data_IF_987237603879
#
_entry.id   IF_987237603879
#
_cell.length_a   1.000
_cell.length_b   1.000
_cell.length_c   1.000
_cell.angle_alpha   90.00
_cell.angle_beta   90.00
_cell.angle_gamma   90.00
#
_symmetry.space_group_name_H-M   'P 1'
#
loop_
_entity.id
_entity.type
_entity.pdbx_description
1 polymer ?
#
# COMPACT_ATOMS: atom_id res chain seq x y z
N UNK A 1 9.24 29.86 -12.90
CA UNK A 1 8.55 31.32 -13.37
C UNK A 1 7.64 30.58 -14.62
N UNK A 2 9.09 31.04 -15.53
CA UNK A 2 8.01 30.63 -17.16
C UNK A 2 7.46 29.11 -17.13
N UNK A 3 8.22 28.15 -16.57
CA UNK A 3 7.45 27.12 -17.15
C UNK A 3 6.58 26.80 -15.90
N UNK A 4 5.99 27.12 -14.97
CA UNK A 4 4.94 27.42 -14.38
C UNK A 4 3.81 28.07 -15.01
N UNK A 5 4.07 29.52 -15.94
CA UNK A 5 3.06 29.92 -16.55
C UNK A 5 2.67 29.20 -17.93
N UNK A 6 3.29 27.94 -18.27
CA UNK A 6 3.20 27.60 -19.35
C UNK A 6 2.61 26.28 -18.50
N UNK A 7 2.24 26.37 -17.35
CA UNK A 7 1.21 25.00 -16.00
C UNK A 7 2.34 23.23 -16.48
N UNK A 8 3.98 23.91 -16.49
CA UNK A 8 4.99 22.61 -16.35
C UNK A 8 5.84 23.06 -15.23
N UNK A 9 5.86 21.56 -14.69
CA UNK A 9 6.96 21.47 -13.36
C UNK A 9 7.99 20.85 -13.73
N UNK A 10 9.13 21.58 -13.24
CA UNK A 10 10.13 20.62 -13.70
C UNK A 10 10.85 20.32 -12.34
N UNK A 11 11.62 19.20 -12.21
CA UNK A 11 12.36 18.77 -11.29
C UNK A 11 14.02 19.28 -11.24
N UNK A 12 13.89 20.66 -10.35
CA UNK A 12 15.14 20.88 -10.27
C UNK A 12 16.29 20.27 -9.08
N UNK A 13 17.06 19.54 -9.61
CA UNK A 13 18.18 18.95 -9.15
C UNK A 13 18.91 19.72 -8.03
N UNK A 14 19.79 21.09 -9.12
CA UNK A 14 20.36 21.93 -8.15
C UNK A 14 19.99 23.49 -9.06
N UNK A 15 20.97 24.33 -8.68
CA UNK A 15 20.64 25.71 -9.26
C UNK A 15 20.67 25.48 -11.09
N UNK A 16 22.15 24.57 -11.34
CA UNK A 16 22.16 24.60 -12.18
C UNK A 16 21.68 23.13 -13.38
N UNK A 17 21.02 22.54 -12.78
CA UNK A 17 20.40 20.87 -13.35
C UNK A 17 19.20 20.93 -13.31
N UNK A 18 18.53 20.89 -13.78
CA UNK A 18 17.11 20.23 -14.21
C UNK A 18 16.70 18.91 -14.46
N UNK A 19 15.97 18.08 -14.39
CA UNK A 19 15.78 16.39 -14.93
C UNK A 19 13.92 17.09 -15.41
N UNK A 20 13.76 16.29 -16.48
CA UNK A 20 12.66 15.93 -17.46
C UNK A 20 12.46 14.42 -17.54
N UNK A 21 11.25 14.30 -16.70
CA UNK A 21 10.36 12.73 -16.90
C UNK A 21 9.53 12.43 -18.13
N UNK A 22 9.88 11.56 -18.66
CA UNK A 22 8.85 11.65 -19.72
C UNK A 22 8.18 9.56 -19.65
N UNK A 23 7.03 9.61 -19.85
CA UNK A 23 6.11 8.41 -19.73
C UNK A 23 5.37 8.19 -20.75
N UNK A 24 4.27 7.05 -21.04
CA UNK A 24 3.22 6.61 -21.48
C UNK A 24 2.46 7.83 -21.84
N UNK A 25 2.28 8.49 -20.80
CA UNK A 25 0.77 9.91 -20.94
C UNK A 25 1.59 10.82 -21.62
N UNK A 26 2.79 11.37 -22.15
CA UNK A 26 3.25 12.18 -22.50
C UNK A 26 3.30 12.44 -24.10
N UNK A 27 2.06 13.46 -24.20
CA UNK A 27 2.50 14.04 -25.67
C UNK A 27 2.59 15.01 -26.18
N UNK A 28 3.02 14.50 -27.70
CA UNK A 28 4.26 15.79 -28.80
C UNK A 28 3.64 17.11 -28.26
N UNK A 29 2.49 17.57 -27.79
CA UNK A 29 1.75 19.18 -27.32
C UNK A 29 2.88 19.24 -26.22
N UNK A 30 2.98 18.33 -25.26
CA UNK A 30 3.82 18.47 -24.05
C UNK A 30 5.39 18.60 -24.32
N UNK A 31 5.62 18.09 -25.14
CA UNK A 31 7.33 17.92 -26.10
C UNK A 31 7.50 19.71 -26.69
N UNK A 32 6.34 19.76 -27.23
CA UNK A 32 6.28 21.56 -27.82
C UNK A 32 6.02 22.34 -26.72
N UNK A 33 5.44 22.61 -25.92
CA UNK A 33 5.96 23.31 -24.56
C UNK A 33 7.28 23.45 -24.10
N UNK A 34 7.62 22.41 -23.68
CA UNK A 34 8.93 22.51 -22.92
C UNK A 34 9.89 22.64 -24.10
N UNK A 35 9.84 22.44 -25.39
CA UNK A 35 10.60 22.93 -26.14
C UNK A 35 10.73 24.88 -26.02
N UNK A 36 9.44 24.85 -26.06
CA UNK A 36 9.19 26.52 -26.25
C UNK A 36 9.54 27.52 -24.61
N UNK A 37 9.76 26.82 -24.12
CA UNK A 37 9.97 27.30 -22.74
C UNK A 37 11.80 27.91 -22.89
N UNK A 38 12.66 26.30 -23.59
CA UNK A 38 13.73 26.45 -23.63
C UNK A 38 14.55 27.67 -24.81
N UNK A 39 13.41 27.27 -25.79
CA UNK A 39 13.33 28.40 -26.78
C UNK A 39 13.52 29.88 -26.56
N UNK A 40 12.83 29.97 -25.67
CA UNK A 40 12.49 31.24 -25.14
C UNK A 40 13.56 31.92 -24.23
N UNK A 41 14.18 30.72 -23.38
CA UNK A 41 15.48 31.31 -22.51
C UNK A 41 16.66 31.18 -23.41
N UNK A 42 17.06 30.57 -24.32
CA UNK A 42 18.21 30.20 -24.83
C UNK A 42 18.02 31.09 -26.61
N UNK A 43 17.01 32.00 -26.79
CA UNK A 43 17.13 32.60 -27.78
C UNK A 43 17.19 31.88 -29.14
N UNK A 44 16.76 30.76 -29.32
CA UNK A 44 17.06 29.77 -30.09
C UNK A 44 15.85 28.82 -30.68
N UNK A 45 15.26 28.53 -32.01
CA UNK A 45 14.83 28.10 -32.17
C UNK A 45 14.48 26.32 -32.59
N UNK A 46 13.73 25.59 -32.04
CA UNK A 46 13.97 24.33 -31.95
C UNK A 46 13.48 23.32 -33.37
N UNK A 47 13.90 22.47 -33.81
CA UNK A 47 13.34 22.13 -35.12
C UNK A 47 12.75 20.75 -34.89
N UNK A 48 11.21 21.15 -34.33
CA UNK A 48 10.82 19.97 -33.43
C UNK A 48 10.02 18.98 -34.54
N UNK A 49 10.06 19.43 -36.26
CA UNK A 49 9.45 18.45 -37.06
C UNK A 49 10.74 17.21 -37.51
N UNK A 50 11.54 17.19 -37.08
CA UNK A 50 12.26 15.84 -37.11
C UNK A 50 12.13 14.66 -36.12
N UNK A 51 11.12 15.22 -35.16
CA UNK A 51 11.06 14.32 -34.00
C UNK A 51 10.51 12.80 -34.58
N UNK A 52 9.58 12.81 -36.00
CA UNK A 52 8.47 11.88 -36.22
C UNK A 52 9.73 11.02 -36.97
N UNK A 53 10.91 11.11 -37.46
CA UNK A 53 12.06 10.60 -37.75
C UNK A 53 12.69 9.85 -37.10
N UNK A 54 12.88 9.66 -35.51
CA UNK A 54 13.24 8.93 -34.67
C UNK A 54 13.60 7.40 -34.79
N UNK A 55 13.74 6.51 -35.43
CA UNK A 55 13.83 5.49 -34.71
C UNK A 55 14.37 4.90 -33.61
N UNK A 56 13.18 4.64 -32.44
CA UNK A 56 13.82 4.06 -31.10
C UNK A 56 15.07 3.13 -31.19
N UNK A 57 16.46 3.55 -31.18
CA UNK A 57 17.80 2.54 -31.19
C UNK A 57 17.65 1.68 -30.56
N UNK A 58 16.81 1.13 -29.82
CA UNK A 58 17.35 -0.40 -28.98
C UNK A 58 18.21 -0.98 -29.49
N UNK A 59 19.66 -0.87 -28.62
CA UNK A 59 20.10 -1.69 -29.00
C UNK A 59 20.16 -3.07 -29.40
N UNK A 60 20.47 -3.59 -30.62
CA UNK A 60 19.94 -5.06 -31.00
C UNK A 60 20.70 -5.98 -30.08
N UNK A 61 21.57 -6.32 -29.15
CA UNK A 61 21.63 -6.82 -27.79
C UNK A 61 20.56 -6.82 -26.82
N UNK A 62 19.55 -6.23 -27.06
CA UNK A 62 18.46 -5.97 -26.20
C UNK A 62 16.97 -5.94 -26.53
N UNK A 63 16.96 -6.50 -28.35
CA UNK A 63 16.23 -6.74 -28.91
C UNK A 63 15.83 -8.47 -28.40
N UNK A 64 14.34 -8.48 -28.16
CA UNK A 64 14.01 -9.77 -28.27
C UNK A 64 13.90 -10.32 -29.41
N UNK A 65 14.32 -11.30 -29.04
CA UNK A 65 14.88 -12.86 -30.73
C UNK A 65 14.04 -13.96 -30.88
N UNK A 66 13.00 -13.54 -29.58
CA UNK A 66 12.36 -15.06 -28.93
C UNK A 66 11.17 -14.77 -29.46
N UNK A 67 10.05 -15.16 -29.51
CA UNK A 67 8.49 -15.50 -30.01
C UNK A 67 8.20 -14.96 -27.80
N UNK A 68 6.73 -14.55 -28.31
CA UNK A 68 6.15 -14.74 -26.63
C UNK A 68 4.53 -14.60 -26.59
N UNK A 69 4.30 -14.95 -25.90
CA UNK A 69 2.86 -14.61 -25.86
C UNK A 69 2.30 -15.99 -26.90
N UNK A 70 2.21 -16.46 -27.43
CA UNK A 70 2.27 -17.50 -28.93
C UNK A 70 0.73 -18.21 -28.74
N UNK A 71 0.87 -18.18 -27.05
CA UNK A 71 -0.86 -19.21 -26.69
C UNK A 71 -1.82 -18.39 -27.27
N UNK A 72 -3.17 -19.24 -27.61
CA UNK A 72 -3.99 -18.61 -28.31
C UNK A 72 -4.87 -18.23 -27.78
N UNK A 73 -4.76 -18.01 -26.01
CA UNK A 73 -6.05 -17.48 -25.07
C UNK A 73 -4.98 -16.13 -25.08
N UNK A 74 -4.35 -15.07 -25.25
CA UNK A 74 -3.52 -13.93 -25.68
C UNK A 74 -3.96 -13.40 -27.19
N UNK A 75 -4.08 -13.89 -27.74
CA UNK A 75 -4.73 -13.78 -29.36
C UNK A 75 -6.14 -14.05 -29.90
N UNK A 76 -6.91 -14.09 -28.78
CA UNK A 76 -8.61 -14.29 -29.29
C UNK A 76 -9.27 -13.86 -28.89
N UNK A 77 -9.26 -12.99 -27.78
CA UNK A 77 -10.46 -12.01 -26.77
C UNK A 77 -9.84 -10.59 -27.26
N UNK A 78 -10.29 -10.20 -28.79
CA UNK A 78 -9.79 -9.13 -29.20
C UNK A 78 -11.40 -7.84 -29.00
N UNK A 79 -11.85 -8.47 -28.82
CA UNK A 79 -13.48 -7.30 -28.62
C UNK A 79 -13.33 -7.36 -27.03
N UNK A 80 -14.05 -5.97 -26.84
CA UNK A 80 -15.14 -5.58 -25.27
C UNK A 80 -15.73 -7.08 -25.01
N UNK A 81 -16.80 -7.39 -25.79
CA UNK A 81 -17.40 -8.69 -25.74
C UNK A 81 -16.83 -9.30 -25.52
N UNK A 82 -15.96 -10.22 -25.95
CA UNK A 82 -15.07 -11.48 -26.31
C UNK A 82 -14.33 -11.36 -24.95
N UNK A 83 -13.74 -10.40 -24.41
CA UNK A 83 -12.91 -10.28 -23.18
C UNK A 83 -13.34 -10.12 -21.74
N UNK A 84 -14.75 -9.78 -22.08
CA UNK A 84 -15.79 -9.56 -20.52
C UNK A 84 -16.18 -11.23 -20.78
N UNK A 85 -16.66 -12.13 -21.62
CA UNK A 85 -17.18 -13.26 -22.14
C UNK A 85 -16.44 -13.92 -21.08
N UNK A 86 -14.73 -14.01 -21.71
CA UNK A 86 -13.88 -14.64 -21.74
C UNK A 86 -13.28 -14.45 -19.95
N UNK A 87 -13.50 -13.58 -19.45
CA UNK A 87 -13.38 -13.23 -18.05
C UNK A 87 -14.41 -13.66 -17.20
N UNK A 88 -15.95 -13.55 -17.38
CA UNK A 88 -17.15 -14.19 -16.87
C UNK A 88 -16.88 -16.05 -16.85
N UNK A 89 -16.32 -16.38 -18.02
CA UNK A 89 -15.75 -17.89 -17.95
C UNK A 89 -14.83 -18.25 -17.16
N UNK A 90 -13.91 -17.48 -16.67
CA UNK A 90 -12.71 -17.83 -15.83
C UNK A 90 -13.26 -17.72 -14.02
N UNK A 91 -13.76 -16.88 -14.04
CA UNK A 91 -14.45 -16.29 -12.92
C UNK A 91 -15.48 -17.67 -12.37
N UNK A 92 -16.15 -17.89 -13.20
CA UNK A 92 -16.97 -19.08 -12.86
C UNK A 92 -16.48 -20.57 -12.61
N UNK A 93 -15.26 -20.56 -12.95
CA UNK A 93 -14.34 -21.65 -12.65
C UNK A 93 -13.81 -21.74 -10.68
N UNK A 94 -14.30 -20.44 -10.42
CA UNK A 94 -13.95 -20.50 -8.67
C UNK A 94 -15.02 -19.57 -8.33
N UNK A 95 -15.09 -19.76 -7.17
CA UNK A 95 -16.01 -18.81 -6.07
C UNK A 95 -15.71 -17.35 -6.55
N UNK A 96 -16.79 -16.34 -6.06
CA UNK A 96 -16.78 -15.54 -6.30
C UNK A 96 -18.03 -14.57 -5.47
N UNK A 97 -18.39 -13.39 -5.17
CA UNK A 97 -19.21 -12.50 -4.27
C UNK A 97 -20.53 -12.41 -5.06
N UNK A 98 -20.46 -12.57 -6.07
CA UNK A 98 -21.67 -12.52 -6.78
C UNK A 98 -22.69 -13.59 -6.49
N UNK A 99 -21.96 -15.06 -6.48
CA UNK A 99 -23.07 -16.51 -6.08
C UNK A 99 -22.71 -17.18 -4.57
N UNK A 100 -21.70 -16.45 -4.16
CA UNK A 100 -20.87 -17.55 -3.33
C UNK A 100 -20.55 -16.38 -1.85
N UNK A 101 -20.78 -16.57 -0.58
CA UNK A 101 -19.82 -16.79 0.76
C UNK A 101 -18.73 -16.69 -0.25
N UNK A 102 -17.51 -15.87 0.65
CA UNK A 102 -16.22 -16.07 0.21
C UNK A 102 -15.38 -16.60 1.82
N UNK A 103 -14.77 -17.64 2.06
CA UNK A 103 -13.94 -17.48 2.90
C UNK A 103 -12.88 -16.76 3.53
N UNK A 104 -12.43 -16.48 4.63
CA UNK A 104 -11.27 -16.00 4.97
C UNK A 104 -10.13 -16.46 3.94
N UNK A 105 -9.38 -15.50 3.79
CA UNK A 105 -8.13 -15.48 2.94
C UNK A 105 -7.67 -14.51 1.24
N UNK A 106 -9.22 -13.90 1.51
CA UNK A 106 -9.33 -13.26 0.10
C UNK A 106 -9.16 -11.70 0.24
N UNK A 107 -8.28 -11.32 1.04
CA UNK A 107 -8.47 -9.99 1.23
C UNK A 107 -8.66 -8.84 0.63
N UNK A 108 -8.61 -9.10 -1.08
CA UNK A 108 -8.91 -7.85 -1.77
C UNK A 108 -9.94 -8.40 -2.33
N UNK A 109 -11.06 -9.50 -1.89
CA UNK A 109 -12.48 -9.54 -2.12
C UNK A 109 -13.64 -8.46 -1.62
N UNK A 110 -12.51 -6.92 -1.92
CA UNK A 110 -13.90 -6.06 -1.48
C UNK A 110 -14.71 -5.97 -2.93
N UNK A 111 -15.83 -5.76 -2.70
CA UNK A 111 -16.98 -5.32 -4.30
C UNK A 111 -17.07 -3.70 -3.77
N UNK A 112 -16.41 -2.87 -4.95
CA UNK A 112 -16.86 -1.21 -4.87
C UNK A 112 -17.69 -1.04 -5.73
N UNK A 113 -18.97 -0.47 -5.52
CA UNK A 113 -20.21 0.56 -5.93
C UNK A 113 -19.01 0.85 -7.42
N UNK A 114 -19.68 0.61 -8.59
CA UNK A 114 -18.95 1.36 -9.69
C UNK A 114 -19.23 2.65 -10.06
N UNK A 115 -20.15 3.49 -8.54
CA UNK A 115 -19.75 4.97 -8.79
C UNK A 115 -18.54 5.28 -7.79
N UNK A 116 -18.54 4.42 -6.52
CA UNK A 116 -17.70 4.92 -5.83
C UNK A 116 -15.90 5.00 -6.60
N UNK A 117 -15.90 4.28 -7.86
CA UNK A 117 -15.05 4.09 -9.18
C UNK A 117 -14.79 5.10 -10.03
N UNK A 118 -16.01 5.55 -10.64
CA UNK A 118 -16.18 6.50 -11.37
C UNK A 118 -14.99 7.62 -11.59
N UNK A 119 -14.89 8.13 -10.31
CA UNK A 119 -13.57 9.84 -9.90
C UNK A 119 -12.33 8.68 -10.08
N UNK A 120 -11.81 7.94 -10.60
CA UNK A 120 -10.56 6.82 -10.27
C UNK A 120 -10.35 7.43 -11.79
N UNK A 121 -11.92 7.54 -12.57
CA UNK A 121 -11.39 7.50 -14.45
C UNK A 121 -11.11 8.80 -14.63
N UNK A 122 -11.27 10.00 -13.62
CA UNK A 122 -11.20 11.41 -14.33
C UNK A 122 -9.35 11.44 -14.37
N UNK A 123 -8.62 11.87 -15.24
CA UNK A 123 -7.44 12.54 -15.39
C UNK A 123 -7.09 13.77 -14.15
N UNK A 124 -8.34 14.39 -13.92
CA UNK A 124 -8.11 15.11 -13.10
C UNK A 124 -7.78 14.76 -11.49
N UNK A 125 -7.83 13.95 -11.00
CA UNK A 125 -7.42 12.34 -9.74
C UNK A 125 -6.51 11.73 -10.55
N UNK A 126 -6.30 10.97 -11.46
CA UNK A 126 -5.46 10.05 -11.88
C UNK A 126 -4.36 10.32 -12.57
N UNK A 127 -3.58 11.79 -12.95
CA UNK A 127 -2.86 11.87 -13.44
C UNK A 127 -2.18 13.52 -12.75
N UNK A 128 -2.48 13.40 -11.42
CA UNK A 128 -1.33 14.15 -10.83
C UNK A 128 -0.03 13.52 -9.95
N UNK A 129 0.75 14.11 -9.73
CA UNK A 129 2.04 13.55 -9.70
C UNK A 129 2.44 13.50 -8.53
N UNK A 130 2.94 12.46 -7.85
CA UNK A 130 2.74 12.20 -6.40
C UNK A 130 3.26 13.59 -5.49
N UNK A 131 4.42 14.32 -6.40
CA UNK A 131 5.21 15.09 -5.93
C UNK A 131 5.11 16.64 -7.14
N UNK A 132 3.87 16.74 -6.94
CA UNK A 132 3.33 18.01 -7.29
C UNK A 132 3.16 19.36 -6.67
N UNK A 133 3.64 20.47 -6.18
CA UNK A 133 3.64 21.31 -5.25
C UNK A 133 2.60 21.37 -4.65
N UNK A 134 2.86 21.76 -3.23
CA UNK A 134 1.02 21.86 -2.49
C UNK A 134 0.41 22.78 -2.93
N UNK A 135 0.98 24.02 -3.29
CA UNK A 135 -0.47 24.73 -4.25
C UNK A 135 -0.77 24.18 -4.70
N UNK A 136 -0.67 23.29 -5.93
CA UNK A 136 -1.27 23.01 -6.71
C UNK A 136 -2.41 21.51 -6.83
N UNK A 137 -1.95 21.04 -5.46
CA UNK A 137 -2.68 19.95 -5.18
C UNK A 137 -3.83 20.14 -3.43
N UNK A 138 -4.41 21.43 -3.28
CA UNK A 138 -5.11 21.40 -2.13
C UNK A 138 -6.19 21.14 -2.02
N UNK A 139 -7.25 20.45 -3.24
CA UNK A 139 -7.87 19.69 -3.02
C UNK A 139 -7.55 18.30 -2.73
N UNK A 140 -6.54 17.80 -3.00
CA UNK A 140 -5.81 16.29 -2.81
C UNK A 140 -5.92 16.42 -1.11
N UNK A 141 -4.98 17.16 -0.70
CA UNK A 141 -4.46 17.71 0.65
C UNK A 141 -5.85 18.06 1.73
N UNK A 142 -6.75 18.32 1.00
CA UNK A 142 -7.80 18.59 1.83
C UNK A 142 -8.39 17.17 2.40
N UNK A 143 -8.51 16.51 1.06
CA UNK A 143 -9.27 15.10 1.04
C UNK A 143 -8.48 14.02 2.24
N UNK A 144 -7.33 14.30 1.86
CA UNK A 144 -6.29 13.28 2.92
C UNK A 144 -6.42 13.77 4.68
N UNK A 145 -6.04 15.53 4.80
CA UNK A 145 -6.44 15.65 5.93
C UNK A 145 -7.73 15.21 6.83
N UNK A 146 -8.58 15.49 5.48
CA UNK A 146 -10.02 15.20 6.30
C UNK A 146 -9.98 13.60 6.57
N UNK A 147 -9.90 13.05 6.03
CA UNK A 147 -10.16 11.56 5.64
C UNK A 147 -9.01 11.32 6.87
N UNK A 148 -7.90 11.40 7.44
CA UNK A 148 -7.12 11.20 8.74
C UNK A 148 -8.02 11.68 10.27
N UNK A 149 -8.46 12.92 10.06
CA UNK A 149 -9.21 13.23 11.14
C UNK A 149 -10.45 12.59 11.44
N UNK A 150 -11.07 12.07 10.73
CA UNK A 150 -12.34 11.01 10.30
C UNK A 150 -11.82 9.65 11.54
N UNK A 151 -10.56 9.19 10.58
CA UNK A 151 -10.05 8.05 11.25
C UNK A 151 -9.49 8.11 12.50
N UNK A 152 -8.78 9.14 13.09
CA UNK A 152 -8.54 9.78 14.41
C UNK A 152 -9.66 9.48 15.60
N UNK A 153 -10.83 10.20 14.66
CA UNK A 153 -12.36 10.57 15.74
C UNK A 153 -12.92 9.10 15.90
N UNK A 154 -12.58 8.07 15.05
CA UNK A 154 -13.35 7.09 14.69
C UNK A 154 -12.50 5.71 15.74
N UNK A 155 -11.05 6.06 15.69
CA UNK A 155 -10.71 4.69 16.21
C UNK A 155 -9.99 5.55 18.21
N UNK A 156 -10.05 6.80 17.95
CA UNK A 156 -9.38 7.37 19.31
C UNK A 156 -7.86 7.36 19.57
N UNK A 157 -7.33 7.26 18.11
CA UNK A 157 -5.81 7.93 18.13
C UNK A 157 -5.68 9.12 17.49
N UNK A 158 -4.28 9.25 18.44
CA UNK A 158 -4.21 10.72 17.83
C UNK A 158 -3.29 11.04 17.07
N UNK A 159 -3.26 10.07 15.65
CA UNK A 159 -2.97 10.08 14.30
C UNK A 159 -2.77 9.01 13.48
N UNK A 160 -3.23 9.29 12.36
CA UNK A 160 -3.38 8.10 11.20
C UNK A 160 -2.23 8.26 9.83
N UNK A 161 -1.64 7.86 9.61
CA UNK A 161 -0.77 7.55 8.38
C UNK A 161 -1.57 6.68 7.13
N UNK A 162 -1.76 7.48 5.85
CA UNK A 162 -2.22 6.69 4.44
C UNK A 162 -1.41 6.15 4.06
N UNK A 163 0.05 6.22 4.39
CA UNK A 163 1.30 6.49 3.57
C UNK A 163 1.35 4.23 2.84
N UNK A 164 1.04 3.67 3.91
CA UNK A 164 0.88 2.21 3.26
C UNK A 164 -0.01 1.74 2.49
N UNK A 165 0.25 0.73 1.13
CA UNK A 165 -0.62 0.57 0.49
C UNK A 165 -1.11 -0.39 0.10
N UNK A 166 -1.11 -1.08 1.83
CA UNK A 166 -1.52 -3.00 1.67
C UNK A 166 -1.56 -2.74 3.39
N UNK A 167 -2.53 -3.91 3.45
CA UNK A 167 -2.54 -4.36 4.98
C UNK A 167 -0.99 -4.91 5.64
N UNK A 168 -0.26 -5.52 5.20
CA UNK A 168 1.31 -6.11 5.31
C UNK A 168 2.14 -4.43 5.45
N UNK A 169 1.71 -3.76 4.56
CA UNK A 169 2.89 -2.74 4.53
C UNK A 169 2.71 -1.56 6.13
N UNK A 170 0.82 -1.61 6.24
CA UNK A 170 0.43 -1.53 7.78
C UNK A 170 1.05 -2.51 8.70
N UNK A 171 1.22 -3.24 8.92
CA UNK A 171 1.72 -4.40 9.95
C UNK A 171 3.50 -3.39 10.06
N UNK A 172 3.78 -3.85 8.96
CA UNK A 172 5.24 -3.26 8.61
C UNK A 172 5.45 -2.07 9.38
N UNK A 173 4.50 -0.67 8.80
CA UNK A 173 4.98 0.79 9.57
C UNK A 173 4.52 0.56 10.72
N UNK A 174 3.96 -0.71 11.28
CA UNK A 174 3.32 -0.21 12.60
C UNK A 174 4.58 -0.63 13.47
N UNK A 175 5.00 -1.99 12.82
CA UNK A 175 6.33 -2.28 13.74
C UNK A 175 7.75 -1.66 13.75
N UNK A 176 7.59 -0.95 12.71
CA UNK A 176 8.90 -0.07 12.80
C UNK A 176 8.24 1.18 13.77
N UNK A 177 7.14 1.77 13.75
CA UNK A 177 6.89 2.74 14.81
C UNK A 177 7.37 2.48 16.28
N UNK A 178 6.89 1.17 16.75
CA UNK A 178 6.93 0.15 17.89
C UNK A 178 8.39 0.23 17.99
N UNK A 179 9.28 0.31 17.36
CA UNK A 179 10.63 -0.22 17.34
C UNK A 179 11.29 1.55 17.52
N UNK A 180 10.94 1.91 16.85
CA UNK A 180 11.06 3.85 16.77
C UNK A 180 11.64 4.14 18.10
N UNK A 181 10.12 3.67 18.91
CA UNK A 181 9.57 3.95 20.11
C UNK A 181 10.71 3.59 21.06
N UNK A 182 10.81 2.21 21.05
CA UNK A 182 11.56 1.89 22.25
C UNK A 182 13.20 2.25 21.65
N UNK A 183 13.85 2.53 20.70
CA UNK A 183 15.09 3.25 20.14
C UNK A 183 14.86 4.51 21.27
N UNK A 184 13.96 5.19 20.95
CA UNK A 184 13.74 6.62 21.56
C UNK A 184 13.57 6.24 23.14
N UNK A 185 13.54 5.50 23.66
CA UNK A 185 13.89 5.62 25.08
C UNK A 185 15.00 4.53 25.53
N UNK A 186 16.32 4.19 24.67
CA UNK A 186 17.14 3.85 24.87
C UNK A 186 17.21 2.28 25.14
N UNK A 187 15.90 1.63 24.99
CA UNK A 187 15.55 -0.03 25.13
C UNK A 187 15.27 -0.59 23.46
N UNK A 188 16.54 -0.73 23.17
CA UNK A 188 16.93 -1.28 21.91
C UNK A 188 17.26 -3.09 22.26
N UNK A 189 16.85 -3.34 23.19
CA UNK A 189 17.14 -4.68 24.11
C UNK A 189 15.09 -5.34 23.34
N UNK A 190 14.61 -4.91 23.61
CA UNK A 190 12.96 -4.67 23.33
C UNK A 190 13.18 -5.38 21.79
N UNK A 191 13.00 -6.21 21.51
CA UNK A 191 12.83 -6.60 19.58
C UNK A 191 12.08 -8.35 19.37
N UNK A 192 11.28 -8.41 20.71
CA UNK A 192 10.89 -9.49 20.44
C UNK A 192 9.02 -9.48 20.23
N UNK A 193 8.39 -9.36 19.16
CA UNK A 193 6.95 -9.61 18.98
C UNK A 193 6.48 -11.21 19.47
N UNK A 194 5.45 -11.16 20.10
CA UNK A 194 4.57 -12.52 20.27
C UNK A 194 3.40 -12.23 19.08
N UNK A 195 3.19 -13.18 18.85
CA UNK A 195 2.32 -13.30 17.47
C UNK A 195 1.45 -15.06 17.77
N UNK A 196 0.18 -15.00 17.93
CA UNK A 196 -0.57 -16.51 18.10
C UNK A 196 -0.28 -17.16 16.57
N UNK A 197 -0.26 -18.16 17.22
CA UNK A 197 -0.31 -19.53 16.17
C UNK A 197 -1.55 -19.54 14.92
N UNK A 198 -2.99 -18.71 15.13
CA UNK A 198 -3.68 -18.47 14.41
C UNK A 198 -3.72 -17.03 13.51
N UNK A 199 -2.23 -16.63 13.10
CA UNK A 199 -1.84 -15.32 12.52
C UNK A 199 -1.84 -15.51 11.21
N UNK A 200 -2.28 -14.46 10.42
CA UNK A 200 -1.96 -14.88 8.94
C UNK A 200 -0.27 -14.82 8.79
N UNK A 201 -0.12 -15.37 7.93
CA UNK A 201 1.38 -15.59 7.34
C UNK A 201 2.37 -14.82 7.19
N UNK A 202 1.91 -13.67 7.17
CA UNK A 202 2.58 -11.96 6.54
C UNK A 202 3.13 -11.37 7.76
N UNK A 203 2.04 -11.87 9.08
CA UNK A 203 2.19 -11.32 10.38
C UNK A 203 3.58 -11.35 11.12
N UNK A 204 4.25 -12.54 10.78
CA UNK A 204 5.69 -13.21 10.88
C UNK A 204 6.52 -12.82 10.35
N UNK A 205 6.48 -12.35 9.07
CA UNK A 205 7.29 -12.10 7.75
C UNK A 205 7.59 -10.54 7.89
N UNK A 206 6.21 -9.58 8.61
CA UNK A 206 6.14 -8.68 8.39
C UNK A 206 7.12 -8.06 9.74
N UNK A 207 6.84 -8.77 11.17
CA UNK A 207 7.64 -8.59 12.05
C UNK A 207 9.53 -8.94 12.10
N UNK A 208 9.52 -10.02 10.86
CA UNK A 208 11.36 -10.23 10.38
C UNK A 208 11.44 -9.30 10.06
N UNK A 209 10.99 -8.92 9.08
CA UNK A 209 11.05 -7.57 7.82
C UNK A 209 11.45 -6.33 9.11
N UNK A 210 10.94 -6.13 10.34
CA UNK A 210 11.48 -4.96 11.03
C UNK A 210 12.06 -5.31 12.09
N UNK A 211 13.17 -6.70 11.80
CA UNK A 211 14.30 -6.54 12.53
C UNK A 211 13.88 -7.41 13.90
N UNK A 212 12.49 -7.69 14.20
CA UNK A 212 11.78 -8.39 15.34
C UNK A 212 12.06 -10.53 15.70
N UNK A 213 12.40 -10.33 16.47
CA UNK A 213 12.23 -11.81 16.95
C UNK A 213 10.06 -12.70 16.94
N UNK A 214 10.23 -13.26 16.53
CA UNK A 214 8.98 -13.74 16.72
C UNK A 214 8.48 -15.35 17.64
N UNK A 215 8.20 -14.93 18.30
CA UNK A 215 7.66 -15.98 19.80
C UNK A 215 5.93 -16.14 19.25
N UNK A 216 6.08 -17.73 19.43
CA UNK A 216 4.51 -17.77 18.86
C UNK A 216 3.69 -18.50 19.97
N UNK A 217 2.51 -17.93 20.07
CA UNK A 217 1.78 -18.72 21.31
C UNK A 217 0.39 -19.51 20.36
N UNK A 218 0.38 -19.99 21.45
CA UNK A 218 -1.04 -21.48 21.22
C UNK A 218 -1.92 -20.79 21.18
N UNK A 219 -2.52 -21.83 20.92
CA UNK A 219 -4.72 -21.75 20.79
C UNK A 219 -5.25 -22.74 21.46
N UNK A 220 -6.00 -21.98 21.80
CA UNK A 220 -6.71 -23.36 22.90
C UNK A 220 -7.69 -24.21 21.65
N UNK A 221 -8.08 -25.10 22.13
CA UNK A 221 -9.26 -26.24 21.39
C UNK A 221 -10.55 -25.62 20.68
N UNK A 222 -10.70 -24.41 20.68
CA UNK A 222 -12.02 -23.44 20.55
C UNK A 222 -11.14 -22.27 19.60
N UNK A 223 -9.91 -22.32 18.89
CA UNK A 223 -9.06 -21.18 18.04
C UNK A 223 -8.98 -19.99 18.99
N UNK A 224 -9.74 -19.52 20.43
CA UNK A 224 -8.57 -18.59 21.01
C UNK A 224 -7.27 -19.06 21.67
N UNK A 225 -7.20 -17.62 21.71
CA UNK A 225 -5.27 -17.39 22.07
C UNK A 225 -5.26 -18.18 23.85
N UNK A 226 -4.28 -19.06 23.89
CA UNK A 226 -3.77 -19.44 24.93
C UNK A 226 -3.94 -18.58 26.08
N UNK A 227 -4.15 -18.18 26.94
CA UNK A 227 -3.85 -17.02 27.66
C UNK A 227 -2.42 -17.36 28.87
N UNK A 228 -2.75 -18.99 29.05
CA UNK A 228 -2.11 -19.39 30.01
C UNK A 228 -0.05 -19.48 29.57
N UNK A 229 -0.62 -19.52 28.17
CA UNK A 229 0.79 -19.48 27.31
C UNK A 229 1.27 -18.31 27.19
N UNK A 230 0.46 -17.38 27.18
CA UNK A 230 0.80 -15.84 26.31
C UNK A 230 1.18 -15.50 27.84
N UNK A 231 0.62 -15.60 29.06
CA UNK A 231 1.52 -14.99 30.11
C UNK A 231 2.94 -15.97 30.03
N UNK A 232 3.03 -16.72 30.25
CA UNK A 232 4.14 -17.71 31.07
C UNK A 232 5.22 -16.68 29.49
N UNK A 233 5.15 -16.59 28.68
CA UNK A 233 6.03 -16.36 27.39
C UNK A 233 6.12 -14.40 27.75
N UNK A 234 5.29 -13.70 28.09
CA UNK A 234 4.86 -12.45 28.07
C UNK A 234 6.08 -12.27 29.82
N UNK A 235 6.02 -13.03 30.38
CA UNK A 235 6.85 -13.02 31.60
C UNK A 235 7.94 -13.62 31.28
N UNK A 236 8.38 -15.17 30.70
CA UNK A 236 9.85 -14.80 29.95
C UNK A 236 10.34 -13.56 28.89
N UNK A 237 9.82 -13.00 28.91
CA UNK A 237 10.55 -12.12 27.79
C UNK A 237 9.91 -10.91 27.97
N UNK A 238 9.90 -10.33 29.62
CA UNK A 238 9.41 -8.95 30.19
C UNK A 238 10.31 -8.10 29.52
N UNK A 239 11.58 -8.49 29.49
CA UNK A 239 12.76 -7.50 28.98
C UNK A 239 13.27 -6.87 28.02
N UNK A 240 12.52 -7.66 26.97
CA UNK A 240 12.64 -7.91 25.38
C UNK A 240 11.28 -7.89 24.72
N UNK A 241 10.72 -8.45 25.34
CA UNK A 241 9.13 -7.97 24.57
C UNK A 241 9.26 -7.10 23.85
N UNK A 242 8.53 -5.88 22.97
CA UNK A 242 8.50 -5.25 22.31
C UNK A 242 6.87 -4.81 22.12
N UNK A 243 5.84 -6.14 21.56
CA UNK A 243 4.60 -6.03 20.92
C UNK A 243 3.91 -7.41 20.80
N UNK A 244 2.89 -7.22 20.65
CA UNK A 244 1.75 -7.90 20.71
C UNK A 244 1.16 -7.96 19.14
N UNK A 245 1.28 -8.77 17.95
CA UNK A 245 0.67 -8.48 16.73
C UNK A 245 -0.95 -9.74 17.22
N UNK A 246 -1.53 -9.32 16.77
CA UNK A 246 -2.98 -9.83 16.67
C UNK A 246 -3.74 -9.34 15.71
N UNK A 247 -4.48 -10.39 15.24
CA UNK A 247 -5.48 -10.62 13.86
C UNK A 247 -7.18 -10.49 14.79
N UNK A 248 -8.26 -9.14 14.81
CA UNK A 248 -9.23 -9.55 15.16
C UNK A 248 -10.29 -9.40 14.70
N UNK A 249 -11.22 -10.38 14.29
CA UNK A 249 -11.56 -11.66 14.05
C UNK A 249 -9.86 -12.19 14.08
N UNK A 250 -9.48 -13.51 14.62
CA UNK A 250 -8.40 -13.93 14.42
C UNK A 250 -8.86 -14.67 12.76
N UNK A 251 -7.97 -15.40 12.11
CA UNK A 251 -8.15 -16.26 11.12
C UNK A 251 -9.09 -17.98 11.10
N UNK A 252 -9.45 -17.78 12.58
CA UNK A 252 -10.31 -18.93 12.19
C UNK A 252 -11.37 -18.66 12.69
N UNK A 253 -12.06 -17.00 12.74
CA UNK A 253 -13.13 -16.39 12.50
C UNK A 253 -13.30 -16.39 13.95
N UNK A 254 -12.82 -16.48 15.06
CA UNK A 254 -12.64 -16.09 16.40
C UNK A 254 -12.90 -14.86 17.27
N UNK A 255 -13.88 -14.18 17.21
CA UNK A 255 -13.82 -13.16 18.50
C UNK A 255 -13.45 -13.53 19.50
N UNK A 256 -11.98 -12.93 19.81
CA UNK A 256 -11.57 -13.46 21.09
C UNK A 256 -12.25 -12.90 22.12
N UNK A 257 -13.21 -13.48 22.93
CA UNK A 257 -13.48 -12.91 24.20
C UNK A 257 -12.68 -12.29 25.36
N UNK A 258 -11.62 -12.82 25.77
CA UNK A 258 -10.53 -12.28 26.46
C UNK A 258 -9.83 -11.08 26.06
N UNK A 259 -9.77 -10.92 24.84
CA UNK A 259 -9.01 -9.59 24.14
C UNK A 259 -8.52 -8.24 24.91
N UNK A 260 -9.40 -8.41 26.21
CA UNK A 260 -8.72 -7.12 27.18
C UNK A 260 -8.24 -7.41 28.17
N UNK A 261 -8.28 -8.62 28.60
CA UNK A 261 -7.13 -9.62 29.40
C UNK A 261 -5.66 -10.02 28.68
N UNK A 262 -5.54 -10.27 27.24
CA UNK A 262 -5.12 -10.55 26.66
C UNK A 262 -3.91 -8.92 26.30
N UNK A 263 -5.04 -8.20 25.90
CA UNK A 263 -4.16 -6.53 25.49
C UNK A 263 -3.26 -5.73 26.99
N UNK A 264 -4.29 -6.46 28.01
CA UNK A 264 -3.85 -5.79 29.53
C UNK A 264 -2.51 -6.93 30.14
N UNK A 265 -2.13 -7.59 29.65
CA UNK A 265 -1.41 -9.10 30.07
C UNK A 265 -0.07 -8.37 29.44
N UNK A 266 -0.16 -8.11 27.89
CA UNK A 266 1.31 -7.37 27.35
C UNK A 266 1.69 -5.80 27.63
N UNK A 267 0.59 -4.90 28.31
CA UNK A 267 0.67 -3.78 28.96
C UNK A 267 1.35 -3.93 29.74
N UNK A 268 0.99 -4.35 30.95
CA UNK A 268 1.65 -4.99 32.11
C UNK A 268 3.17 -5.15 32.37
N UNK A 269 3.24 -5.88 31.40
CA UNK A 269 4.74 -5.90 30.96
C UNK A 269 5.52 -4.57 29.85
N UNK A 270 5.37 -3.26 30.02
CA UNK A 270 5.51 -2.38 29.68
C UNK A 270 5.33 -2.55 27.47
N UNK A 271 4.77 -3.16 27.37
CA UNK A 271 5.05 -3.72 25.80
C UNK A 271 3.49 -2.74 24.68
N UNK A 272 3.37 -3.04 23.53
CA UNK A 272 2.78 -1.95 22.96
C UNK A 272 1.75 -3.11 22.12
N UNK A 273 0.41 -2.75 21.80
CA UNK A 273 0.09 -3.12 21.00
C UNK A 273 -0.45 -2.27 19.66
N UNK A 274 -0.03 -2.97 18.28
CA UNK A 274 -0.11 -1.99 17.29
C UNK A 274 -1.78 -2.17 16.61
N UNK A 275 -2.51 -1.31 16.34
CA UNK A 275 -4.13 -1.27 15.50
C UNK A 275 -3.84 -0.42 14.46
N UNK A 276 -4.30 -1.76 13.36
CA UNK A 276 -4.27 -1.15 12.10
C UNK A 276 -5.57 -1.29 11.69
N UNK A 277 -6.24 -0.09 11.58
CA UNK A 277 -7.91 -0.31 10.83
C UNK A 277 -7.45 -0.90 9.79
N UNK A 278 -8.49 -2.21 9.88
CA UNK A 278 -8.90 -3.09 8.22
C UNK A 278 -10.23 -3.13 7.92
N UNK A 279 -11.10 -2.95 6.80
CA UNK A 279 -12.40 -3.27 6.39
C UNK A 279 -12.32 -4.90 7.02
N UNK A 280 -11.35 -5.47 7.10
CA UNK A 280 -11.84 -6.92 7.87
C UNK A 280 -11.73 -6.79 9.53
N UNK A 281 -10.97 -5.81 10.32
CA UNK A 281 -11.45 -5.72 11.50
C UNK A 281 -12.70 -5.30 11.81
N UNK A 282 -13.60 -5.89 11.68
CA UNK A 282 -14.96 -5.77 12.24
C UNK A 282 -15.44 -4.27 13.18
N UNK A 283 -15.89 -3.78 12.69
CA UNK A 283 -16.34 -2.05 14.09
C UNK A 283 -17.24 -3.20 14.93
N UNK A 284 -16.39 -3.28 16.14
CA UNK A 284 -16.89 -4.11 17.46
C UNK A 284 -15.78 -3.83 18.37
N UNK A 285 -16.21 -3.02 19.03
CA UNK A 285 -15.16 -2.57 19.97
C UNK A 285 -16.45 -2.33 21.35
#
# INVERSE_FOLDING_TARGET
ELSETKKINFNYINENELSISINEATEINDIEKICEIFESILSKKSNIKEIESINPSIPTIYVRKTSFLDEKVFNSYQSETSMMRYIKSLERKDLSLNHSMIALGSCTMKLNAAAEMLPLSSSRWNNIHPFAPSDQVEGYTFMLEKLKNQLNEITGFSGTSLQPNSGAQGEYAGLMVIRSYFKSLNQTNRNICIIPSSAHGTNPASAVMAGMKVVVVGTDKFGNIDEDDLKTKAKEHSDTLAALMITYPSTHGVFESSIKRITKTIHDHGCLLYTSPSPRDGIGS
#
